data_IF_363662171483
#
_entry.id   IF_363662171483
#
_cell.length_a   1.000
_cell.length_b   1.000
_cell.length_c   1.000
_cell.angle_alpha   90.00
_cell.angle_beta   90.00
_cell.angle_gamma   90.00
#
_symmetry.space_group_name_H-M   'P 1'
#
loop_
_entity.id
_entity.type
_entity.pdbx_description
1 polymer ?
#
# COMPACT_ATOMS: atom_id res chain seq x y z
N UNK A 1 -67.96 -10.64 14.62
CA UNK A 1 -67.35 -11.49 14.25
C UNK A 1 -65.63 -10.28 12.91
N UNK A 2 -66.44 -9.24 11.99
CA UNK A 2 -65.49 -7.99 11.49
C UNK A 2 -64.23 -7.28 12.73
N UNK A 3 -64.88 -7.34 13.65
CA UNK A 3 -63.88 -6.21 14.64
C UNK A 3 -62.74 -6.72 14.87
N UNK A 4 -63.02 -7.80 14.85
CA UNK A 4 -61.83 -8.70 15.93
C UNK A 4 -61.09 -9.03 15.17
N UNK A 5 -61.06 -8.95 13.52
CA UNK A 5 -60.34 -9.71 12.42
C UNK A 5 -59.55 -8.39 12.04
N UNK A 6 -59.88 -7.14 12.10
CA UNK A 6 -59.63 -5.94 11.89
C UNK A 6 -58.24 -5.04 12.76
N UNK A 7 -58.65 -5.65 14.25
CA UNK A 7 -57.95 -5.32 15.27
C UNK A 7 -56.53 -6.03 14.89
N UNK A 8 -57.08 -7.44 14.60
CA UNK A 8 -55.44 -8.13 14.43
C UNK A 8 -54.63 -8.31 13.29
N UNK A 9 -54.99 -7.33 12.38
CA UNK A 9 -54.32 -7.58 10.92
C UNK A 9 -53.72 -6.02 11.30
N UNK A 10 -54.59 -4.95 11.67
CA UNK A 10 -54.00 -3.62 12.23
C UNK A 10 -52.92 -4.00 12.93
N UNK A 11 -52.29 -4.78 14.06
CA UNK A 11 -51.45 -5.03 15.17
C UNK A 11 -50.20 -5.82 14.36
N UNK A 12 -50.85 -6.46 13.21
CA UNK A 12 -49.59 -7.30 12.48
C UNK A 12 -48.97 -6.77 12.09
N UNK A 13 -49.64 -5.56 11.14
CA UNK A 13 -48.77 -4.74 10.04
C UNK A 13 -48.07 -3.95 11.38
N UNK A 14 -48.47 -3.48 12.20
CA UNK A 14 -47.48 -2.64 13.17
C UNK A 14 -46.35 -3.34 13.47
N UNK A 15 -46.47 -4.24 13.89
CA UNK A 15 -45.34 -5.62 14.40
C UNK A 15 -44.12 -5.67 12.42
N UNK A 16 -44.96 -6.30 11.47
CA UNK A 16 -43.63 -6.06 10.56
C UNK A 16 -43.28 -4.53 10.22
N UNK A 17 -43.89 -3.57 9.98
CA UNK A 17 -43.65 -2.55 10.54
C UNK A 17 -41.97 -1.94 11.30
N UNK A 18 -41.91 -2.29 12.46
CA UNK A 18 -41.41 -2.33 13.54
C UNK A 18 -39.66 -3.47 13.21
N UNK A 19 -40.00 -4.51 12.10
CA UNK A 19 -39.24 -5.86 11.98
C UNK A 19 -38.71 -4.57 10.64
N UNK A 20 -39.24 -4.36 10.20
CA UNK A 20 -38.56 -3.82 8.97
C UNK A 20 -37.74 -2.72 9.46
N UNK A 21 -38.19 -1.59 9.91
CA UNK A 21 -37.54 -0.31 10.56
C UNK A 21 -36.36 -0.84 11.90
N UNK A 22 -36.11 -1.80 12.52
CA UNK A 22 -35.33 -2.47 13.30
C UNK A 22 -34.14 -3.11 11.85
N UNK A 23 -34.73 -3.89 11.04
CA UNK A 23 -33.63 -4.66 10.15
C UNK A 23 -33.05 -3.50 8.84
N UNK A 24 -33.39 -2.11 8.59
CA UNK A 24 -32.51 -1.26 8.52
C UNK A 24 -32.09 -0.55 8.90
N UNK A 25 -32.25 0.09 10.50
CA UNK A 25 -31.20 0.18 11.30
C UNK A 25 -29.88 -0.53 11.34
N UNK A 26 -30.24 -2.38 11.85
CA UNK A 26 -29.14 -2.97 11.66
C UNK A 26 -28.43 -2.55 10.83
N UNK A 27 -29.08 -3.06 9.72
CA UNK A 27 -28.36 -2.80 8.30
C UNK A 27 -27.25 -1.92 8.17
N UNK A 28 -28.33 -0.24 8.18
CA UNK A 28 -27.17 0.92 7.98
C UNK A 28 -25.82 1.08 9.64
N UNK A 29 -26.32 0.21 10.08
CA UNK A 29 -25.24 -0.35 11.99
C UNK A 29 -24.38 -0.57 11.07
N UNK A 30 -24.66 -2.41 10.74
CA UNK A 30 -23.44 -3.09 9.72
C UNK A 30 -22.51 -2.12 8.69
N UNK A 31 -23.34 -1.66 7.89
CA UNK A 31 -22.38 -0.51 7.14
C UNK A 31 -21.19 -0.09 7.67
N UNK A 32 -21.50 0.97 8.51
CA UNK A 32 -20.64 1.76 9.63
C UNK A 32 -19.54 0.96 9.76
N UNK A 33 -20.26 -0.24 10.64
CA UNK A 33 -19.06 -0.87 11.44
C UNK A 33 -17.76 -1.62 9.90
N UNK A 34 -18.57 -1.94 8.87
CA UNK A 34 -17.66 -2.13 7.70
C UNK A 34 -16.74 -1.27 7.21
N UNK A 35 -17.31 0.02 6.93
CA UNK A 35 -16.75 1.62 7.15
C UNK A 35 -15.48 1.94 7.50
N UNK A 36 -15.89 1.38 8.90
CA UNK A 36 -14.84 2.24 10.22
C UNK A 36 -13.51 0.96 10.55
N UNK A 37 -14.09 -0.68 10.08
CA UNK A 37 -12.88 -2.01 9.80
C UNK A 37 -12.27 -1.52 8.57
N UNK A 38 -12.56 -1.10 7.81
CA UNK A 38 -11.69 -0.64 6.43
C UNK A 38 -11.18 0.22 6.75
N UNK A 39 -10.92 1.58 7.34
CA UNK A 39 -10.51 2.45 8.07
C UNK A 39 -9.49 1.78 8.95
N UNK A 40 -9.58 1.42 10.04
CA UNK A 40 -8.57 0.76 10.89
C UNK A 40 -7.40 -0.20 10.02
N UNK A 41 -8.22 -0.91 9.12
CA UNK A 41 -7.23 -2.08 8.22
C UNK A 41 -6.09 -1.47 7.79
N UNK A 42 -6.63 0.42 6.87
CA UNK A 42 -5.74 0.80 6.27
C UNK A 42 -4.89 1.48 7.09
N UNK A 43 -4.99 1.97 8.44
CA UNK A 43 -4.51 2.53 9.16
C UNK A 43 -3.25 1.59 9.59
N UNK A 44 -3.43 0.78 9.95
CA UNK A 44 -2.68 -0.65 10.49
C UNK A 44 -1.80 -0.70 9.67
N UNK A 45 -2.00 -0.63 8.32
CA UNK A 45 -1.22 -0.93 6.81
C UNK A 45 0.05 -0.14 7.03
N UNK A 46 -0.88 0.99 7.10
CA UNK A 46 0.57 2.52 6.73
C UNK A 46 1.40 2.52 7.94
N UNK A 47 0.67 2.54 9.02
CA UNK A 47 2.01 1.90 10.32
C UNK A 47 3.09 1.03 10.23
N UNK A 48 2.49 -0.06 9.65
CA UNK A 48 3.64 -1.28 9.30
C UNK A 48 4.22 -0.54 7.71
N UNK A 49 4.01 0.07 7.45
CA UNK A 49 4.91 0.47 5.87
C UNK A 49 5.41 1.63 6.81
N UNK A 50 5.47 2.32 7.75
CA UNK A 50 6.39 3.23 8.06
C UNK A 50 7.31 2.23 9.41
N UNK A 51 6.78 1.62 10.16
CA UNK A 51 7.74 1.04 11.30
C UNK A 51 8.40 0.29 10.19
N UNK A 52 8.13 -0.66 9.34
CA UNK A 52 9.06 -1.47 8.06
C UNK A 52 10.48 -0.76 7.23
N UNK A 53 9.96 0.27 6.99
CA UNK A 53 10.88 1.45 6.51
C UNK A 53 11.95 2.31 7.13
N UNK A 54 11.35 2.33 8.41
CA UNK A 54 12.46 2.94 9.45
C UNK A 54 12.82 2.48 10.20
N UNK A 55 12.55 0.97 10.61
CA UNK A 55 13.23 -0.15 11.54
C UNK A 55 13.84 -0.93 11.06
N UNK A 56 13.58 -0.97 10.03
CA UNK A 56 14.82 -2.26 8.96
C UNK A 56 15.77 -1.79 8.85
N UNK A 57 16.92 -2.50 9.44
CA UNK A 57 18.35 -1.43 9.66
C UNK A 57 18.95 -1.64 7.53
N UNK A 58 18.14 -2.84 6.99
CA UNK A 58 18.94 -2.92 5.60
C UNK A 58 18.16 -1.62 4.68
N UNK A 59 17.00 -1.27 5.07
CA UNK A 59 15.93 -0.75 4.80
C UNK A 59 16.64 0.79 4.15
N UNK A 60 16.63 1.01 5.82
CA UNK A 60 17.26 2.59 6.24
C UNK A 60 18.35 2.87 5.87
N UNK A 61 19.23 1.82 5.35
CA UNK A 61 20.56 1.63 5.11
C UNK A 61 20.68 2.47 3.35
N UNK A 62 19.94 1.62 2.62
CA UNK A 62 19.56 1.95 1.61
C UNK A 62 18.86 3.27 1.47
N UNK A 63 18.04 3.76 2.02
CA UNK A 63 17.13 4.90 2.05
C UNK A 63 18.47 5.98 2.37
N UNK A 64 19.35 5.88 3.19
CA UNK A 64 20.14 6.73 3.80
C UNK A 64 21.33 6.81 2.48
N UNK A 65 21.55 5.78 1.81
CA UNK A 65 22.94 5.91 1.09
C UNK A 65 22.39 6.23 -0.49
N UNK A 66 21.08 6.06 -1.13
CA UNK A 66 20.30 7.02 -1.66
C UNK A 66 19.87 8.48 -1.53
N UNK A 67 19.86 9.18 -0.38
CA UNK A 67 19.69 10.42 0.05
C UNK A 67 20.65 10.82 -0.02
N UNK A 68 22.15 10.52 0.49
CA UNK A 68 23.42 10.78 0.48
C UNK A 68 24.19 10.99 -1.11
N UNK A 69 23.24 10.09 -1.93
CA UNK A 69 23.90 9.91 -3.32
C UNK A 69 25.28 8.84 -3.34
N UNK A 70 25.58 8.42 -2.31
CA UNK A 70 26.78 7.63 -1.91
C UNK A 70 26.70 6.52 -1.58
N UNK A 71 27.69 5.71 -2.56
CA UNK A 71 27.65 4.25 -2.36
C UNK A 71 26.94 3.21 -3.22
N UNK A 72 26.14 4.06 -4.52
CA UNK A 72 25.34 3.21 -5.45
C UNK A 72 25.83 2.89 -6.56
N UNK A 73 27.27 3.92 -6.74
CA UNK A 73 27.80 4.06 -8.27
C UNK A 73 28.46 2.56 -8.27
N UNK A 74 28.53 1.75 -7.60
CA UNK A 74 28.99 0.55 -8.05
C UNK A 74 28.01 -0.22 -8.64
N UNK A 75 26.49 -0.21 -7.84
CA UNK A 75 25.52 -0.91 -8.39
C UNK A 75 24.82 -0.14 -9.79
N UNK A 76 25.24 0.96 -10.23
CA UNK A 76 24.73 1.87 -11.52
C UNK A 76 26.03 1.57 -12.82
N UNK A 77 27.20 1.08 -12.01
CA UNK A 77 28.15 0.52 -13.23
C UNK A 77 27.65 -0.91 -13.34
N UNK A 78 27.06 -2.04 -12.81
CA UNK A 78 26.05 -3.20 -13.20
C UNK A 78 26.01 -3.21 -14.13
N UNK A 79 25.37 -2.33 -15.17
CA UNK A 79 25.08 -2.01 -16.47
C UNK A 79 25.84 -1.95 -17.33
N UNK A 80 27.24 -2.03 -17.04
CA UNK A 80 28.32 -1.53 -17.79
C UNK A 80 29.17 -2.76 -17.92
N UNK A 81 29.72 -3.10 -16.44
CA UNK A 81 30.48 -4.39 -15.76
C UNK A 81 29.76 -6.01 -16.09
N UNK A 82 30.29 -6.71 -16.78
CA UNK A 82 29.73 -8.14 -16.60
C UNK A 82 30.19 -8.89 -15.46
N UNK A 83 31.06 -8.01 -14.71
CA UNK A 83 31.67 -8.66 -13.08
C UNK A 83 30.61 -9.11 -12.19
N UNK A 84 30.75 -10.23 -11.70
CA UNK A 84 29.58 -10.42 -10.97
C UNK A 84 30.07 -10.37 -9.47
N UNK A 85 30.80 -9.02 -9.16
CA UNK A 85 30.99 -9.11 -7.39
C UNK A 85 29.65 -8.07 -6.88
N UNK A 86 29.85 -8.66 -5.91
CA UNK A 86 28.73 -8.30 -5.16
C UNK A 86 28.67 -6.79 -4.76
N UNK A 87 28.46 -6.16 -5.31
CA UNK A 87 28.31 -4.36 -4.69
C UNK A 87 28.30 -4.22 -3.80
N UNK A 88 28.73 -2.87 -2.76
CA UNK A 88 27.97 -2.46 -1.63
C UNK A 88 26.60 -2.19 -2.12
N UNK A 89 25.96 -2.54 -0.78
CA UNK A 89 24.56 -1.74 -0.38
C UNK A 89 23.75 -3.15 -2.03
N UNK A 90 24.44 -3.50 -2.31
CA UNK A 90 22.60 -4.45 -3.32
C UNK A 90 22.00 -5.00 -2.75
N UNK A 91 22.28 -6.01 -1.50
CA UNK A 91 21.32 -6.41 -0.39
C UNK A 91 20.45 -5.55 -0.57
N UNK A 92 20.74 -4.80 0.38
CA UNK A 92 20.11 -3.69 0.74
C UNK A 92 19.05 -3.06 0.25
N UNK A 93 19.63 -2.60 -0.93
CA UNK A 93 18.75 -1.81 -2.00
C UNK A 93 17.75 -3.17 -2.54
N UNK A 94 18.10 -4.06 -3.12
CA UNK A 94 17.02 -4.91 -3.28
C UNK A 94 16.15 -4.86 -2.42
N UNK A 95 16.54 -5.18 -1.25
CA UNK A 95 15.43 -5.04 -0.53
C UNK A 95 14.35 -4.47 -0.60
N UNK A 96 15.35 -3.17 -0.39
CA UNK A 96 14.22 -1.80 -0.24
C UNK A 96 13.58 -2.02 -1.60
N UNK A 97 14.40 -2.10 -3.24
CA UNK A 97 13.34 -1.85 -3.97
C UNK A 97 11.94 -3.17 -4.13
N UNK A 98 11.89 -4.34 -3.63
CA UNK A 98 11.14 -5.32 -3.53
C UNK A 98 9.56 -4.95 -2.42
N UNK A 99 10.33 -3.88 -1.33
CA UNK A 99 9.29 -3.71 -0.27
C UNK A 99 8.47 -2.63 -0.88
N UNK A 100 9.38 -1.62 -1.77
CA UNK A 100 8.86 -0.57 -2.51
C UNK A 100 7.91 -1.28 -3.94
N UNK A 101 8.14 -2.39 -4.81
CA UNK A 101 6.89 -3.17 -5.39
C UNK A 101 5.79 -3.68 -4.43
N UNK A 102 6.43 -3.77 -3.66
CA UNK A 102 4.86 -4.59 -2.42
C UNK A 102 4.16 -3.33 -2.35
N UNK A 103 4.59 -2.40 -1.90
CA UNK A 103 4.03 -1.33 -1.35
C UNK A 103 2.95 -0.55 -2.80
N UNK A 104 3.33 -1.02 -3.63
CA UNK A 104 3.10 -0.38 -5.11
C UNK A 104 1.84 -1.32 -5.90
N UNK A 105 2.60 -2.23 -5.37
CA UNK A 105 0.87 -3.68 -5.13
C UNK A 105 -0.31 -3.44 -4.79
N UNK A 106 -0.41 -2.98 -3.34
CA UNK A 106 -1.06 -2.57 -2.23
C UNK A 106 -2.08 -1.05 -2.94
N UNK A 107 -1.06 -0.06 -4.07
CA UNK A 107 -1.63 0.80 -4.42
C UNK A 107 -2.54 0.62 -5.47
N UNK A 108 -1.96 -0.49 -6.57
CA UNK A 108 -2.55 -1.14 -7.59
C UNK A 108 -3.82 -2.00 -7.48
N UNK A 109 -4.10 -2.29 -6.22
CA UNK A 109 -5.21 -3.28 -5.69
C UNK A 109 -6.01 -2.46 -4.68
N UNK A 110 -5.92 -1.12 -4.54
CA UNK A 110 -6.46 -0.56 -4.17
C UNK A 110 -7.17 -0.73 -2.58
N UNK A 111 -6.02 -1.11 -2.09
CA UNK A 111 -6.18 -0.97 -0.94
C UNK A 111 -5.03 0.12 0.13
N UNK A 112 -4.43 0.83 -0.74
CA UNK A 112 -3.92 2.07 -0.69
C UNK A 112 -3.93 2.85 -2.00
N UNK A 113 -4.33 4.18 -1.45
CA UNK A 113 -4.40 5.19 -2.77
C UNK A 113 -3.32 6.30 -2.34
N UNK A 114 -3.10 6.80 -3.49
CA UNK A 114 -1.50 7.54 -3.11
C UNK A 114 -1.58 8.82 -2.75
N UNK A 115 -3.01 9.21 -2.25
CA UNK A 115 -3.19 9.85 -1.16
C UNK A 115 -2.96 9.40 0.27
N UNK A 116 -2.73 8.49 0.68
CA UNK A 116 -2.43 7.28 1.92
C UNK A 116 -0.69 7.47 1.88
N UNK A 117 0.15 7.84 1.00
CA UNK A 117 1.38 7.09 1.04
C UNK A 117 2.13 9.18 0.90
N UNK A 118 1.51 10.04 0.88
CA UNK A 118 1.40 11.10 0.73
C UNK A 118 2.31 12.00 2.46
N UNK A 119 2.90 10.85 3.59
CA UNK A 119 3.43 10.86 4.40
C UNK A 119 4.96 10.59 3.92
N UNK A 120 5.02 9.44 3.02
CA UNK A 120 6.66 9.00 2.35
C UNK A 120 7.15 9.74 1.15
N UNK A 121 6.05 11.20 0.86
CA UNK A 121 6.33 11.67 -0.43
C UNK A 121 8.22 11.60 -0.26
N UNK A 122 8.51 12.29 0.56
CA UNK A 122 10.23 12.51 0.64
C UNK A 122 10.94 11.29 0.44
N UNK A 123 10.79 10.22 0.85
CA UNK A 123 11.19 8.93 1.00
C UNK A 123 10.88 8.91 -0.68
N UNK A 124 10.00 8.54 -1.28
CA UNK A 124 9.56 8.21 -3.23
C UNK A 124 10.07 8.97 -3.65
N UNK A 125 10.39 10.45 -3.55
CA UNK A 125 10.98 11.56 -4.72
C UNK A 125 12.12 11.19 -4.47
N UNK A 126 13.48 10.87 -3.73
CA UNK A 126 14.43 11.27 -3.75
C UNK A 126 14.76 9.70 -4.55
N UNK A 127 13.89 8.69 -4.22
CA UNK A 127 14.28 7.28 -4.91
C UNK A 127 13.53 7.45 -6.48
N UNK A 128 12.60 8.03 -6.59
CA UNK A 128 12.59 8.35 -8.12
C UNK A 128 13.71 9.25 -8.86
N UNK A 129 13.81 10.17 -8.51
CA UNK A 129 14.63 10.79 -8.83
C UNK A 129 16.77 10.79 -8.76
N UNK A 130 16.56 9.44 -8.39
CA UNK A 130 18.00 9.00 -8.10
C UNK A 130 18.69 8.23 -9.22
N UNK A 131 19.63 8.88 -10.24
CA UNK A 131 20.28 8.42 -11.33
C UNK A 131 20.42 7.32 -11.57
N UNK A 132 21.42 6.71 -9.95
CA UNK A 132 22.27 5.30 -9.68
C UNK A 132 21.27 4.07 -9.68
N UNK A 133 19.86 4.48 -9.01
CA UNK A 133 18.78 3.52 -8.60
C UNK A 133 18.12 2.83 -9.93
N UNK A 134 18.00 4.39 -10.40
CA UNK A 134 17.45 4.33 -12.21
C UNK A 134 18.06 3.49 -13.10
N UNK A 135 19.04 3.75 -13.27
CA UNK A 135 20.31 2.17 -13.48
C UNK A 135 20.57 1.32 -13.66
N UNK A 136 20.14 0.94 -12.34
CA UNK A 136 20.32 -0.35 -11.57
C UNK A 136 18.97 -0.87 -11.54
N UNK A 137 17.99 -0.28 -11.62
CA UNK A 137 16.44 -0.92 -11.94
C UNK A 137 16.54 -1.22 -13.44
N UNK A 138 16.63 -0.43 -14.11
CA UNK A 138 17.14 -0.39 -15.68
C UNK A 138 17.75 -2.10 -15.91
N UNK A 139 19.06 -2.12 -14.93
CA UNK A 139 20.00 -3.58 -15.36
C UNK A 139 19.05 -4.30 -14.28
N UNK A 140 18.31 -4.83 -13.31
CA UNK A 140 17.39 -5.49 -12.77
C UNK A 140 16.38 -5.99 -14.09
N UNK A 141 15.74 -5.28 -14.62
CA UNK A 141 14.56 -5.15 -15.67
C UNK A 141 15.73 -6.13 -16.88
N UNK A 142 16.78 -5.76 -17.11
CA UNK A 142 17.67 -6.97 -18.05
C UNK A 142 18.00 -8.35 -18.21
N UNK A 143 17.91 -8.29 -16.60
CA UNK A 143 18.10 -10.19 -16.09
C UNK A 143 16.98 -10.10 -15.52
N UNK A 144 15.55 -9.73 -16.10
CA UNK A 144 14.20 -10.15 -15.52
C UNK A 144 13.98 -10.68 -14.54
N UNK A 145 14.20 -9.56 -13.84
CA UNK A 145 13.86 -9.45 -11.95
C UNK A 145 12.77 -8.71 -12.14
N UNK A 146 11.38 -9.13 -11.77
CA UNK A 146 10.36 -8.51 -11.37
C UNK A 146 10.01 -7.37 -10.29
N UNK A 147 9.86 -6.25 -11.04
CA UNK A 147 9.67 -4.95 -10.20
C UNK A 147 8.45 -4.31 -10.84
N UNK A 148 7.46 -5.19 -11.19
CA UNK A 148 6.21 -4.28 -11.95
C UNK A 148 5.65 -3.35 -11.59
N UNK A 149 5.04 -3.27 -10.36
CA UNK A 149 4.30 -2.47 -9.30
C UNK A 149 5.34 -1.47 -8.40
N UNK A 150 6.34 -1.57 -8.62
CA UNK A 150 7.07 -0.46 -8.66
C UNK A 150 6.92 0.61 -9.26
N UNK A 151 7.25 0.30 -10.58
CA UNK A 151 6.94 1.23 -11.63
C UNK A 151 6.04 2.08 -11.87
N UNK A 152 4.55 1.25 -11.40
CA UNK A 152 3.26 1.66 -11.22
C UNK A 152 3.19 3.13 -10.11
N UNK A 153 3.69 2.70 -8.57
CA UNK A 153 4.46 3.49 -7.84
C UNK A 153 4.47 4.78 -7.75
N UNK A 154 6.24 4.63 -8.81
CA UNK A 154 6.59 5.96 -9.09
C UNK A 154 6.58 6.65 -10.16
N UNK A 155 5.89 6.26 -10.82
CA UNK A 155 4.89 6.90 -12.44
C UNK A 155 4.15 7.91 -11.48
N UNK A 156 2.78 7.21 -11.25
CA UNK A 156 1.64 7.80 -10.59
C UNK A 156 1.79 8.61 -9.19
N UNK A 157 2.59 7.97 -8.07
CA UNK A 157 3.29 9.21 -7.18
C UNK A 157 3.63 10.41 -8.09
N UNK A 158 3.03 11.98 -7.33
CA UNK A 158 3.48 13.07 -7.97
C UNK A 158 4.41 13.73 -7.36
#
# INVERSE_FOLDING_TARGET
MSFITTMRTLNSVNIALLELIATVIGGLFALLLLYRGNQDKKLTQLLNIYDRLYSDPDIAKALYAIDKGSGLEELASKQVSEKYHVAALEMETDKLLKYLDFIGALVKTKKLSLKDLKPFSYELSIIKDNVQLTAYRNYLSSIKVNLNNLHYLLEEFP
#
